data_IF_279740438318
#
_entry.id   IF_279740438318
#
_cell.length_a   1.000
_cell.length_b   1.000
_cell.length_c   1.000
_cell.angle_alpha   90.00
_cell.angle_beta   90.00
_cell.angle_gamma   90.00
#
_symmetry.space_group_name_H-M   'P 1'
#
loop_
_entity.id
_entity.type
_entity.pdbx_description
1 polymer ?
#
# COMPACT_ATOMS: atom_id res chain seq x y z
N UNK A 1 -2.79 16.80 6.60
CA UNK A 1 -2.14 16.10 6.96
C UNK A 1 -1.14 15.87 5.97
N UNK A 2 -0.63 15.33 4.56
CA UNK A 2 0.06 14.55 3.52
C UNK A 2 1.48 14.04 3.41
N UNK A 3 2.05 13.29 3.89
CA UNK A 3 3.47 13.14 3.48
C UNK A 3 3.50 11.52 2.32
N UNK A 4 4.36 11.85 1.39
CA UNK A 4 4.77 11.35 0.32
C UNK A 4 6.27 10.00 0.37
N UNK A 5 5.63 9.56 -0.28
CA UNK A 5 6.93 7.98 -0.19
C UNK A 5 6.95 7.49 -1.23
N UNK A 6 8.32 8.01 -1.82
CA UNK A 6 8.97 7.28 -3.27
C UNK A 6 9.39 5.86 -2.83
N UNK A 7 8.77 4.28 -2.89
CA UNK A 7 8.66 3.22 -2.76
C UNK A 7 9.76 2.92 -3.83
N UNK A 8 11.25 2.05 -3.79
CA UNK A 8 12.07 1.73 -3.64
C UNK A 8 11.97 0.15 -4.13
N UNK A 9 12.33 -0.64 -4.85
CA UNK A 9 12.52 -2.14 -5.23
C UNK A 9 13.03 -2.56 -4.42
N UNK A 10 12.62 -3.61 -3.45
CA UNK A 10 13.05 -4.21 -2.92
C UNK A 10 13.21 -5.93 -2.85
N UNK A 11 14.49 -6.15 -3.34
CA UNK A 11 15.07 -7.52 -3.92
C UNK A 11 16.47 -8.04 -3.32
N UNK A 12 16.78 -9.31 -3.28
CA UNK A 12 18.16 -9.68 -3.73
C UNK A 12 17.93 -10.82 -4.74
N UNK A 13 17.23 -10.57 -5.47
CA UNK A 13 17.26 -11.58 -6.68
C UNK A 13 16.79 -10.60 -8.19
N UNK A 14 17.20 -9.40 -7.76
CA UNK A 14 16.96 -8.77 -9.36
C UNK A 14 16.88 -9.14 -10.60
N UNK A 15 18.02 -10.05 -10.83
CA UNK A 15 18.43 -10.33 -12.17
C UNK A 15 17.43 -11.57 -12.20
N UNK A 16 17.01 -12.28 -11.96
CA UNK A 16 16.45 -13.37 -11.71
C UNK A 16 15.16 -12.93 -12.18
N UNK A 17 14.38 -11.98 -10.95
CA UNK A 17 13.33 -11.28 -11.83
C UNK A 17 13.21 -10.99 -12.84
N UNK A 18 14.21 -10.08 -13.61
CA UNK A 18 14.19 -9.30 -14.67
C UNK A 18 14.22 -10.57 -15.78
N UNK A 19 14.97 -11.57 -15.52
CA UNK A 19 15.08 -13.02 -16.83
C UNK A 19 13.37 -13.64 -16.46
N UNK A 20 12.70 -13.62 -15.71
CA UNK A 20 11.56 -14.33 -15.37
C UNK A 20 10.42 -13.00 -16.26
N UNK A 21 10.59 -12.09 -16.28
CA UNK A 21 9.76 -11.10 -16.25
C UNK A 21 10.07 -10.69 -17.97
N UNK A 22 11.36 -11.24 -18.54
CA UNK A 22 11.34 -11.19 -20.12
C UNK A 22 11.93 -9.83 -20.48
N UNK A 23 12.57 -8.74 -18.99
CA UNK A 23 13.06 -7.42 -19.33
C UNK A 23 14.37 -7.08 -18.61
N UNK A 24 14.86 -5.93 -18.69
CA UNK A 24 16.48 -5.87 -18.41
C UNK A 24 16.48 -5.46 -16.77
N UNK A 25 17.16 -5.13 -16.08
CA UNK A 25 17.54 -5.31 -14.82
C UNK A 25 17.17 -3.48 -14.70
N UNK A 26 17.58 -2.51 -15.74
CA UNK A 26 17.33 -1.17 -15.86
C UNK A 26 15.60 -0.92 -15.97
N UNK A 27 14.98 -1.16 -16.36
CA UNK A 27 13.72 -1.41 -16.70
C UNK A 27 12.68 -1.54 -15.26
N UNK A 28 13.28 -2.80 -14.45
CA UNK A 28 12.59 -2.85 -13.18
C UNK A 28 13.10 -2.00 -12.25
N UNK A 29 14.20 -1.24 -12.27
CA UNK A 29 15.03 -0.38 -12.08
C UNK A 29 13.94 0.96 -12.48
N UNK A 30 13.08 1.25 -13.72
CA UNK A 30 12.60 2.20 -13.95
C UNK A 30 11.23 2.26 -13.53
N UNK A 31 10.51 0.96 -12.85
CA UNK A 31 9.79 1.30 -11.90
C UNK A 31 9.17 1.82 -11.19
N UNK A 32 8.62 2.64 -11.58
CA UNK A 32 8.40 3.71 -9.53
C UNK A 32 7.34 4.03 -9.35
N UNK A 33 6.96 3.97 -7.93
CA UNK A 33 5.76 3.64 -7.09
C UNK A 33 5.85 4.96 -5.96
N UNK A 34 4.49 5.28 -5.82
CA UNK A 34 4.89 6.39 -5.19
C UNK A 34 3.47 6.39 -4.31
N UNK A 35 3.47 6.29 -2.84
CA UNK A 35 2.47 6.54 -2.07
C UNK A 35 2.10 7.52 -0.94
N UNK A 36 0.64 8.00 -1.30
CA UNK A 36 0.63 9.68 -0.39
C UNK A 36 0.18 9.04 0.71
N UNK A 37 0.42 9.26 2.14
CA UNK A 37 -0.35 9.05 3.32
C UNK A 37 -1.23 10.28 3.55
N UNK A 38 -2.44 10.42 3.61
CA UNK A 38 -2.93 11.48 4.17
C UNK A 38 -4.00 11.98 4.96
N UNK A 39 -3.90 12.09 6.12
CA UNK A 39 -4.76 12.44 7.09
C UNK A 39 -5.61 13.28 7.09
N UNK A 40 -6.91 12.99 6.96
CA UNK A 40 -8.35 14.01 7.23
C UNK A 40 -8.91 14.05 8.29
N UNK A 41 -9.24 15.40 9.21
CA UNK A 41 -9.95 15.66 10.13
C UNK A 41 -11.24 15.65 9.47
N UNK A 42 -12.10 14.69 9.37
CA UNK A 42 -13.58 14.43 9.01
C UNK A 42 -14.64 15.15 10.73
N UNK A 43 -14.35 15.92 11.29
CA UNK A 43 -15.28 16.93 11.81
C UNK A 43 -16.31 17.21 10.82
N UNK A 44 -17.77 17.06 10.75
CA UNK A 44 -18.52 17.60 10.02
C UNK A 44 -19.67 18.06 11.46
N UNK A 45 -19.58 19.16 11.71
CA UNK A 45 -20.41 20.39 12.15
C UNK A 45 -21.68 19.55 12.85
N UNK A 46 -21.48 19.45 14.25
CA UNK A 46 -22.86 19.85 15.39
C UNK A 46 -22.20 19.67 16.77
N UNK A 47 -20.75 19.00 16.78
CA UNK A 47 -20.61 18.84 18.47
C UNK A 47 -19.11 18.88 18.12
N UNK A 48 -18.47 19.77 19.01
CA UNK A 48 -16.72 19.66 19.50
C UNK A 48 -16.62 18.89 19.97
N UNK A 49 -17.13 17.83 20.32
CA UNK A 49 -16.32 16.27 20.74
C UNK A 49 -16.30 15.19 20.02
N UNK A 50 -15.99 15.26 18.95
CA UNK A 50 -16.59 14.27 17.60
C UNK A 50 -15.26 14.08 16.69
N UNK A 51 -14.29 14.66 16.68
CA UNK A 51 -13.46 14.59 15.61
C UNK A 51 -13.12 12.69 15.05
N UNK A 52 -13.03 13.02 13.66
CA UNK A 52 -13.30 11.71 13.19
C UNK A 52 -11.89 11.86 11.89
N UNK A 53 -10.36 11.32 12.42
CA UNK A 53 -9.24 10.90 11.89
C UNK A 53 -9.53 10.03 10.75
N UNK A 54 -9.30 10.23 9.54
CA UNK A 54 -9.24 8.82 8.74
C UNK A 54 -7.81 9.34 7.54
N UNK A 55 -7.25 8.05 7.45
CA UNK A 55 -6.05 7.84 6.92
C UNK A 55 -6.33 7.80 5.83
N UNK A 56 -6.16 8.12 4.68
CA UNK A 56 -5.76 7.62 3.11
C UNK A 56 -4.46 7.48 2.48
N UNK A 57 -4.49 6.26 2.02
CA UNK A 57 -3.19 6.06 1.06
C UNK A 57 -3.72 6.08 -0.51
N UNK A 58 -2.93 7.05 -1.05
CA UNK A 58 -3.23 7.06 -2.82
C UNK A 58 -1.86 6.42 -3.33
N UNK A 59 -1.50 5.17 -4.03
CA UNK A 59 -0.75 4.51 -4.26
C UNK A 59 -0.54 4.62 -5.81
N UNK A 60 0.50 4.97 -6.22
CA UNK A 60 0.33 5.44 -8.01
C UNK A 60 1.60 4.54 -8.28
N UNK A 61 1.70 3.63 -9.33
CA UNK A 61 2.43 2.84 -10.04
C UNK A 61 2.65 3.72 -11.50
N UNK A 62 3.91 3.68 -12.02
CA UNK A 62 4.43 4.06 -13.14
C UNK A 62 5.35 3.04 -13.51
N UNK A 63 4.70 2.58 -14.70
CA UNK A 63 5.63 1.34 -15.17
C UNK A 63 6.12 1.68 -16.74
N UNK A 64 7.68 1.01 -17.06
CA UNK A 64 8.19 2.12 -18.23
C UNK A 64 8.17 1.10 -19.52
N UNK A 65 7.84 -0.19 -19.15
CA UNK A 65 7.30 -1.08 -20.67
C UNK A 65 5.61 -1.44 -20.41
N UNK A 66 5.43 -1.54 -21.78
CA UNK A 66 4.21 -2.19 -22.02
C UNK A 66 3.65 -3.79 -21.84
N UNK A 67 5.46 -4.18 -21.58
CA UNK A 67 5.10 -5.63 -21.93
C UNK A 67 4.98 -6.15 -19.93
N UNK A 68 5.29 -4.79 -19.25
CA UNK A 68 5.35 -4.85 -17.86
C UNK A 68 4.19 -4.86 -17.61
N UNK A 69 3.27 -3.67 -17.80
CA UNK A 69 1.88 -3.40 -17.80
C UNK A 69 0.73 -4.41 -18.19
N UNK A 70 0.83 -5.39 -19.25
CA UNK A 70 0.34 -5.89 -19.60
C UNK A 70 0.25 -7.34 -18.85
N UNK A 71 1.57 -7.91 -18.41
CA UNK A 71 1.42 -8.89 -17.21
C UNK A 71 1.52 -8.60 -15.98
N UNK A 72 0.99 -7.37 -15.36
CA UNK A 72 0.86 -6.47 -14.07
C UNK A 72 -1.01 -7.23 -13.55
N UNK A 73 -0.51 -7.71 -12.67
CA UNK A 73 -2.33 -8.19 -12.36
C UNK A 73 -2.85 -7.14 -11.48
N UNK A 74 -3.84 -6.26 -12.19
CA UNK A 74 -4.21 -5.85 -11.88
C UNK A 74 -5.79 -5.56 -11.93
N UNK A 75 -6.07 -5.93 -11.00
CA UNK A 75 -8.02 -6.33 -10.89
C UNK A 75 -8.56 -5.24 -11.13
N UNK A 76 -9.56 -5.40 -11.60
CA UNK A 76 -10.80 -3.98 -11.74
C UNK A 76 -12.13 -3.98 -10.56
N UNK A 77 -11.79 -3.09 -10.02
CA UNK A 77 -12.73 -1.88 -8.71
C UNK A 77 -13.83 -3.22 -9.35
N UNK A 78 -14.24 -3.71 -7.88
CA UNK A 78 -15.83 -4.24 -8.12
C UNK A 78 -16.56 -3.62 -6.25
N UNK A 79 -17.37 -2.97 -6.32
CA UNK A 79 -17.80 -2.36 -5.32
C UNK A 79 -18.33 -3.75 -3.90
N UNK A 80 -18.55 -4.76 -4.84
CA UNK A 80 -19.53 -6.04 -4.21
C UNK A 80 -18.13 -7.15 -3.52
N UNK A 81 -17.42 -6.63 -4.42
CA UNK A 81 -15.64 -7.51 -3.38
C UNK A 81 -15.21 -6.27 -2.42
N UNK A 82 -15.94 -5.53 -2.23
CA UNK A 82 -15.20 -4.55 -0.82
C UNK A 82 -15.59 -4.97 -0.04
N UNK A 83 -14.59 -5.27 0.76
CA UNK A 83 -14.81 -6.61 1.87
C UNK A 83 -13.56 -7.17 2.76
N UNK A 84 -13.95 -7.94 3.65
CA UNK A 84 -12.30 -8.21 4.49
C UNK A 84 -11.64 -9.46 3.41
N UNK A 85 -11.07 -9.73 3.10
CA UNK A 85 -10.13 -10.46 2.89
C UNK A 85 -8.55 -11.31 3.20
N UNK A 86 -7.98 -12.71 3.51
CA UNK A 86 -6.99 -13.22 4.19
C UNK A 86 -6.10 -13.26 2.50
N UNK A 87 -4.46 -13.39 3.09
CA UNK A 87 -3.67 -13.67 1.83
C UNK A 87 -3.64 -12.81 0.83
N UNK A 88 -3.76 -11.41 1.22
CA UNK A 88 -3.87 -10.24 0.00
C UNK A 88 -2.66 -10.37 -0.18
N UNK A 89 -1.44 -10.48 0.35
CA UNK A 89 -0.13 -10.52 -0.38
C UNK A 89 0.59 -11.59 -1.43
N UNK A 90 -0.46 -12.38 -1.37
CA UNK A 90 -0.10 -13.66 -2.38
C UNK A 90 -0.18 -12.87 -3.90
N UNK A 91 -0.66 -11.72 -4.18
CA UNK A 91 -1.30 -10.82 -4.94
C UNK A 91 -0.69 -9.21 -5.23
N UNK A 92 -1.33 -8.58 -6.18
CA UNK A 92 -0.96 -7.27 -6.03
C UNK A 92 -1.72 -6.62 -4.58
N UNK A 93 -0.89 -6.04 -3.88
CA UNK A 93 -1.60 -5.40 -2.85
C UNK A 93 -0.55 -4.57 -2.54
N UNK A 94 -1.03 -2.88 -1.78
CA UNK A 94 -0.77 -2.09 -0.81
C UNK A 94 -0.64 -3.19 -0.17
N UNK A 95 0.85 -2.68 1.04
CA UNK A 95 0.76 -2.79 2.60
C UNK A 95 0.92 -1.28 3.38
N UNK A 96 0.57 -1.49 4.34
CA UNK A 96 0.99 -0.31 5.07
C UNK A 96 1.10 -0.55 6.63
N UNK A 97 2.46 -0.43 7.28
CA UNK A 97 2.51 -0.82 8.97
C UNK A 97 2.31 0.40 9.62
N UNK A 98 1.48 0.47 10.90
CA UNK A 98 1.51 1.67 11.59
C UNK A 98 1.96 0.97 12.97
N UNK A 99 2.55 1.82 13.55
CA UNK A 99 2.97 1.93 14.95
C UNK A 99 2.89 3.37 15.39
N UNK A 100 2.82 3.18 16.88
CA UNK A 100 2.16 4.25 17.82
C UNK A 100 2.06 4.14 18.93
N UNK A 101 1.82 4.88 20.03
CA UNK A 101 1.78 4.95 21.26
C UNK A 101 0.23 4.75 21.34
N UNK A 102 -0.83 5.65 21.18
CA UNK A 102 -2.22 5.99 21.11
C UNK A 102 -2.94 4.38 20.13
N UNK A 103 -2.36 4.43 18.79
CA UNK A 103 -3.18 3.02 18.06
C UNK A 103 -2.51 1.69 18.75
N UNK A 104 -1.70 1.22 19.39
CA UNK A 104 -0.82 0.02 19.48
C UNK A 104 -0.93 0.29 21.37
N UNK A 105 -1.21 0.95 21.74
CA UNK A 105 -1.23 0.86 23.29
C UNK A 105 -0.49 -0.46 24.00
N UNK A 106 -0.80 -1.36 23.71
CA UNK A 106 -0.41 -2.64 24.92
C UNK A 106 0.95 -3.30 24.30
N UNK A 107 1.52 -2.19 24.83
CA UNK A 107 3.02 -2.41 25.15
C UNK A 107 2.83 -3.20 26.31
N UNK A 108 3.66 -4.34 26.27
CA UNK A 108 3.96 -5.36 27.40
C UNK A 108 5.32 -5.56 27.56
N UNK A 109 5.42 -6.12 28.83
CA UNK A 109 7.02 -7.03 28.79
C UNK A 109 6.54 -8.08 28.94
N UNK A 110 7.20 -8.66 27.47
CA UNK A 110 7.46 -10.52 27.10
C UNK A 110 7.87 -11.15 28.04
N UNK A 111 8.19 -12.65 28.32
CA UNK A 111 9.06 -13.06 29.30
C UNK A 111 10.43 -13.12 29.61
N UNK A 112 11.09 -12.67 28.72
CA UNK A 112 12.20 -12.02 28.82
C UNK A 112 12.81 -10.58 29.14
N UNK A 113 11.93 -9.84 29.56
CA UNK A 113 12.02 -8.87 29.91
C UNK A 113 12.14 -7.45 29.26
N UNK A 114 11.59 -7.86 27.86
CA UNK A 114 11.94 -7.16 26.52
C UNK A 114 10.72 -6.34 26.46
N UNK A 115 10.25 -4.77 26.39
CA UNK A 115 9.36 -4.14 25.90
C UNK A 115 9.04 -4.84 24.49
N UNK A 116 7.50 -5.42 24.61
CA UNK A 116 6.89 -5.25 23.13
C UNK A 116 6.82 -3.93 21.95
N UNK A 117 7.09 -3.87 20.97
CA UNK A 117 7.00 -2.84 20.07
C UNK A 117 5.65 -3.65 18.87
N UNK A 118 3.78 -3.44 19.56
CA UNK A 118 3.28 -3.34 18.87
C UNK A 118 3.25 -2.28 17.18
N UNK A 119 2.40 -3.06 16.48
CA UNK A 119 2.13 -2.53 15.36
C UNK A 119 0.68 -3.38 14.54
N UNK A 120 0.40 -2.41 13.74
CA UNK A 120 -0.75 -2.70 12.74
C UNK A 120 0.02 -2.92 11.58
N UNK A 121 -0.66 -4.02 10.65
CA UNK A 121 -0.71 -3.79 9.34
C UNK A 121 -1.97 -3.98 8.38
N UNK A 122 -1.91 -3.25 7.12
CA UNK A 122 -3.02 -2.44 6.46
C UNK A 122 -2.53 -3.18 5.13
N UNK A 123 -3.68 -4.19 4.84
CA UNK A 123 -3.35 -5.01 3.02
C UNK A 123 -4.90 -4.58 2.44
N UNK A 124 -4.24 -4.15 1.06
CA UNK A 124 -5.62 -3.48 0.50
C UNK A 124 -4.93 -4.10 -0.92
N UNK A 125 -5.70 -4.86 -1.28
CA UNK A 125 -6.17 -5.11 -2.86
C UNK A 125 -6.75 -3.90 -4.10
N UNK A 126 -6.02 -4.11 -5.15
CA UNK A 126 -6.59 -3.15 -5.90
C UNK A 126 -8.29 -3.13 -5.97
N UNK A 127 -9.02 -4.57 -6.46
CA UNK A 127 -10.37 -4.61 -6.38
C UNK A 127 -11.01 -4.16 -4.90
N UNK A 128 -10.76 -3.80 -4.13
CA UNK A 128 -11.09 -3.64 -2.89
C UNK A 128 -11.37 -4.49 -1.77
N UNK A 129 -10.75 -5.49 -2.09
CA UNK A 129 -10.68 -6.59 -0.48
C UNK A 129 -9.36 -5.96 0.12
N UNK A 130 -9.74 -5.84 1.27
CA UNK A 130 -8.67 -5.68 2.52
C UNK A 130 -8.66 -6.53 3.85
N UNK A 131 -7.06 -6.59 4.34
CA UNK A 131 -7.17 -7.05 5.85
C UNK A 131 -6.90 -6.19 6.67
N UNK A 132 -7.08 -6.22 7.86
CA UNK A 132 -6.11 -5.39 8.93
C UNK A 132 -5.76 -6.45 10.05
N UNK A 133 -4.55 -6.39 10.35
CA UNK A 133 -3.48 -6.91 11.60
C UNK A 133 -2.76 -6.30 12.69
N UNK A 134 -2.94 -7.19 13.68
CA UNK A 134 -2.55 -6.40 14.80
C UNK A 134 -1.11 -7.18 15.38
N UNK A 135 -0.18 -6.64 15.32
CA UNK A 135 1.07 -7.79 15.79
C UNK A 135 1.50 -6.64 17.53
N UNK A 136 1.65 -7.98 18.42
CA UNK A 136 2.06 -7.34 19.72
C UNK A 136 3.52 -7.20 19.56
N UNK A 137 4.19 -7.97 19.02
CA UNK A 137 5.49 -7.42 18.08
C UNK A 137 6.29 -8.08 16.91
N UNK A 138 7.22 -7.87 16.82
CA UNK A 138 7.71 -8.37 15.68
C UNK A 138 7.90 -10.00 15.35
N UNK A 139 6.59 -9.85 14.25
CA UNK A 139 6.12 -11.17 13.44
C UNK A 139 5.42 -12.21 14.35
N UNK A 140 4.92 -11.54 15.54
CA UNK A 140 3.76 -11.89 16.63
C UNK A 140 2.42 -11.46 16.51
N UNK A 141 1.67 -12.46 16.74
CA UNK A 141 1.60 -14.14 16.82
C UNK A 141 2.30 -13.99 15.22
N UNK A 142 3.17 -15.31 14.95
CA UNK A 142 3.26 -16.20 13.69
C UNK A 142 2.58 -17.15 13.13
N UNK A 143 1.46 -16.58 13.47
CA UNK A 143 0.67 -18.19 13.49
C UNK A 143 -0.14 -17.28 12.24
N UNK A 144 -0.53 -17.78 10.88
CA UNK A 144 -0.92 -17.38 9.88
C UNK A 144 -2.52 -18.69 9.62
N UNK A 145 -3.35 -18.14 9.47
CA UNK A 145 -4.00 -17.11 9.29
C UNK A 145 -4.10 -15.75 10.39
N UNK A 146 -3.34 -14.33 10.55
CA UNK A 146 -3.59 -14.08 11.76
C UNK A 146 -5.36 -13.43 11.78
N UNK A 147 -5.56 -13.77 13.09
CA UNK A 147 -6.87 -13.08 13.45
C UNK A 147 -7.10 -11.62 13.04
N UNK A 148 -8.29 -11.70 12.14
CA UNK A 148 -7.98 -10.42 11.83
C UNK A 148 -8.93 -9.40 12.82
N UNK A 149 -8.25 -8.09 12.54
CA UNK A 149 -9.04 -7.19 13.75
C UNK A 149 -10.41 -6.56 13.34
N UNK A 150 -10.97 -7.16 12.17
CA UNK A 150 -12.00 -6.74 11.61
C UNK A 150 -12.97 -7.90 11.13
N UNK A 151 -13.71 -8.28 11.70
CA UNK A 151 -14.84 -9.43 11.44
C UNK A 151 -15.62 -8.71 9.94
N UNK A 152 -16.02 -9.64 9.11
CA UNK A 152 -16.72 -8.67 7.86
C UNK A 152 -18.03 -9.15 7.68
N UNK A 153 -18.71 -8.64 8.96
CA UNK A 153 -20.14 -9.05 9.10
C UNK A 153 -20.84 -7.68 8.99
N UNK A 154 -20.63 -6.68 7.74
CA UNK A 154 -21.10 -5.48 7.55
C UNK A 154 -21.72 -4.51 8.74
N UNK A 155 -20.72 -4.68 10.12
CA UNK A 155 -20.60 -3.60 10.83
C UNK A 155 -19.24 -2.89 10.93
N UNK A 156 -18.89 -3.37 10.20
CA UNK A 156 -17.05 -3.20 9.38
C UNK A 156 -16.94 -1.83 9.79
N UNK A 157 -15.72 -1.63 10.82
CA UNK A 157 -15.08 -0.39 11.10
C UNK A 157 -14.55 0.41 10.39
N UNK A 158 -14.24 0.14 8.96
CA UNK A 158 -12.59 0.31 7.89
C UNK A 158 -14.39 1.13 6.91
N UNK A 159 -14.27 1.83 5.92
CA UNK A 159 -14.97 2.82 4.77
C UNK A 159 -14.19 2.73 3.84
N UNK A 160 -14.12 1.82 2.82
CA UNK A 160 -13.38 2.25 1.53
C UNK A 160 -14.44 3.05 0.92
N UNK A 161 -14.60 4.33 1.23
CA UNK A 161 -14.93 5.37 0.16
C UNK A 161 -14.53 5.38 -0.87
N UNK A 162 -14.84 4.98 -1.92
CA UNK A 162 -13.60 4.65 -3.17
C UNK A 162 -13.85 5.45 -4.28
N UNK A 163 -13.94 7.10 -3.82
CA UNK A 163 -13.87 7.75 -4.91
C UNK A 163 -13.29 7.37 -6.10
N UNK A 164 -13.98 7.41 -7.49
CA UNK A 164 -13.00 7.46 -8.51
C UNK A 164 -13.74 9.14 -8.80
N UNK A 165 -12.78 9.93 -8.49
CA UNK A 165 -12.83 11.27 -9.70
C UNK A 165 -11.72 11.23 -10.46
N UNK A 166 -12.22 11.89 -11.64
CA UNK A 166 -11.47 11.04 -12.76
C UNK A 166 -10.26 11.81 -12.78
N UNK A 167 -9.15 10.99 -12.30
CA UNK A 167 -8.04 11.29 -13.09
C UNK A 167 -8.10 10.08 -14.27
N UNK A 168 -7.86 11.05 -15.59
CA UNK A 168 -7.80 9.95 -16.89
C UNK A 168 -6.94 9.27 -16.85
N UNK A 169 -7.02 8.25 -16.96
CA UNK A 169 -6.04 7.07 -17.32
C UNK A 169 -5.70 7.00 -18.79
N UNK A 170 -4.56 7.77 -18.75
CA UNK A 170 -3.94 8.50 -20.40
C UNK A 170 -4.55 7.10 -21.49
N UNK A 171 -4.98 6.28 -20.55
CA UNK A 171 -4.88 4.75 -21.53
C UNK A 171 -6.08 3.94 -20.76
N UNK A 172 -7.09 4.39 -20.20
CA UNK A 172 -8.06 3.76 -19.61
C UNK A 172 -8.94 2.60 -20.63
N UNK A 173 -8.80 2.89 -21.97
CA UNK A 173 -9.20 2.36 -22.95
C UNK A 173 -8.33 1.39 -23.84
N UNK A 174 -7.10 1.71 -23.30
CA UNK A 174 -6.05 0.66 -24.03
C UNK A 174 -6.04 -0.18 -23.20
N UNK A 175 -5.65 -0.06 -21.67
CA UNK A 175 -5.93 -0.83 -20.96
C UNK A 175 -6.77 -2.09 -20.81
N UNK A 176 -8.25 -1.71 -21.23
CA UNK A 176 -9.21 -2.18 -21.20
C UNK A 176 -9.56 -3.17 -22.01
N UNK A 177 -8.62 -3.04 -23.45
CA UNK A 177 -8.38 -3.46 -24.71
C UNK A 177 -7.27 -4.65 -24.48
N UNK A 178 -6.35 -3.97 -23.57
CA UNK A 178 -5.15 -5.04 -23.54
C UNK A 178 -5.87 -6.56 -22.28
N UNK A 179 -7.03 -6.28 -21.69
CA UNK A 179 -7.37 -7.30 -20.73
C UNK A 179 -8.39 -8.05 -21.45
N UNK A 180 -8.61 -7.37 -22.74
CA UNK A 180 -9.40 -8.21 -23.25
C UNK A 180 -8.57 -9.18 -24.21
N UNK A 181 -7.52 -9.54 -24.19
CA UNK A 181 -6.86 -10.47 -25.07
C UNK A 181 -6.24 -10.57 -26.51
N UNK A 182 -6.38 -9.47 -26.83
CA UNK A 182 -5.53 -9.07 -28.03
C UNK A 182 -4.04 -8.74 -28.21
N UNK A 183 -2.93 -9.84 -28.09
CA UNK A 183 -1.83 -9.64 -28.55
C UNK A 183 -1.72 -9.29 -29.48
N UNK A 184 -0.77 -7.66 -29.78
CA UNK A 184 -0.33 -7.13 -30.34
C UNK A 184 1.67 -7.79 -31.08
N UNK A 185 1.62 -8.44 -32.21
CA UNK A 185 2.83 -9.14 -32.05
C UNK A 185 4.01 -7.67 -32.24
N UNK A 186 5.46 -8.17 -31.58
CA UNK A 186 6.51 -7.97 -31.65
C UNK A 186 7.08 -6.54 -31.31
N UNK A 187 8.51 -6.98 -30.81
CA UNK A 187 10.04 -5.95 -30.54
C UNK A 187 9.91 -5.25 -30.16
N UNK A 188 10.59 -4.94 -28.78
CA UNK A 188 11.39 -4.14 -28.34
C UNK A 188 12.74 -4.31 -27.90
N UNK A 189 13.83 -3.62 -28.57
CA UNK A 189 15.10 -3.53 -27.80
C UNK A 189 15.15 -2.28 -28.58
N UNK A 190 15.71 -0.92 -27.59
CA UNK A 190 15.80 0.70 -28.19
C UNK A 190 15.76 1.03 -26.36
N UNK A 191 16.72 2.53 -26.62
CA UNK A 191 17.16 2.78 -24.99
C UNK A 191 15.69 3.95 -24.72
N UNK A 192 15.61 3.92 -23.72
CA UNK A 192 14.72 5.29 -22.74
C UNK A 192 15.01 6.72 -23.47
N UNK A 193 14.27 7.49 -24.46
CA UNK A 193 14.08 8.42 -24.96
C UNK A 193 12.96 9.29 -24.55
N UNK A 194 13.02 10.61 -24.13
CA UNK A 194 12.13 11.53 -23.71
C UNK A 194 10.77 11.87 -25.01
N UNK A 195 10.04 10.92 -24.38
CA UNK A 195 8.72 10.34 -24.90
C UNK A 195 8.21 9.11 -24.97
N UNK A 196 8.91 8.78 -24.03
CA UNK A 196 8.40 7.12 -23.99
C UNK A 196 7.01 6.87 -23.45
N UNK A 197 6.55 6.31 -23.91
CA UNK A 197 5.33 5.62 -23.59
C UNK A 197 5.15 5.43 -21.70
N UNK A 198 4.75 5.61 -20.85
CA UNK A 198 4.59 5.15 -19.61
C UNK A 198 3.15 4.31 -19.43
N UNK A 199 2.66 3.76 -18.42
CA UNK A 199 1.91 2.96 -17.95
C UNK A 199 1.24 3.19 -16.60
N UNK A 200 0.33 3.65 -16.84
CA UNK A 200 0.61 4.58 -14.83
C UNK A 200 -1.16 3.27 -14.57
N UNK A 201 -0.71 3.40 -13.62
CA UNK A 201 -1.82 2.41 -12.10
C UNK A 201 -1.92 3.32 -11.06
N UNK A 202 -3.47 3.31 -10.53
CA UNK A 202 -3.66 4.49 -9.24
C UNK A 202 -4.97 3.61 -8.48
N UNK A 203 -4.65 3.86 -7.20
CA UNK A 203 -5.63 3.22 -6.28
C UNK A 203 -5.34 4.65 -4.96
N UNK A 204 -6.75 4.83 -4.34
CA UNK A 204 -6.64 4.76 -3.07
C UNK A 204 -7.74 4.07 -1.77
N UNK A 205 -6.96 3.80 -0.79
CA UNK A 205 -7.78 3.08 0.58
C UNK A 205 -7.39 4.07 1.09
N UNK A 206 -8.71 4.00 1.86
CA UNK A 206 -8.95 4.71 3.29
C UNK A 206 -9.82 4.08 4.04
N UNK A 207 -9.26 4.53 5.31
CA UNK A 207 -9.33 3.52 6.76
C UNK A 207 -9.55 4.77 8.38
N UNK A 208 -10.82 4.52 8.62
CA UNK A 208 -10.92 5.66 10.22
C UNK A 208 -10.07 4.82 11.47
N UNK A 209 -9.44 6.38 11.75
CA UNK A 209 -8.20 6.05 12.56
C UNK A 209 -9.15 5.65 13.98
N UNK A 210 -10.31 6.52 13.93
CA UNK A 210 -11.11 6.75 15.55
C UNK A 210 -11.76 5.01 15.79
N UNK A 211 -11.67 4.21 15.09
CA UNK A 211 -11.76 3.02 14.88
C UNK A 211 -10.61 1.76 15.26
N UNK A 212 -9.55 2.39 15.61
CA UNK A 212 -8.06 1.38 15.85
C UNK A 212 -7.72 1.61 17.08
N UNK A 213 -7.61 3.10 17.46
CA UNK A 213 -7.37 3.31 19.07
C UNK A 213 -8.29 2.28 19.92
N UNK A 214 -7.25 1.68 20.88
CA UNK A 214 -8.22 1.39 22.36
C UNK A 214 -8.33 2.11 23.07
N UNK A 215 -7.52 3.46 22.70
CA UNK A 215 -7.60 4.25 24.33
C UNK A 215 -9.20 5.30 23.97
N UNK A 216 -9.64 5.59 24.61
CA UNK A 216 -10.62 6.81 24.38
C UNK A 216 -9.84 8.28 24.60
N UNK A 217 -9.18 8.57 23.70
CA UNK A 217 -8.39 10.03 24.29
C UNK A 217 -9.26 11.13 23.88
N UNK A 218 -9.27 12.12 24.46
CA UNK A 218 -10.14 13.24 24.76
C UNK A 218 -9.47 14.36 24.27
N UNK A 219 -7.87 14.55 23.48
CA UNK A 219 -7.51 14.89 22.59
C UNK A 219 -6.86 14.45 21.29
N UNK A 220 -6.84 15.31 20.49
CA UNK A 220 -6.98 15.14 18.83
C UNK A 220 -5.97 14.67 18.36
N UNK A 221 -5.50 14.02 18.83
CA UNK A 221 -4.07 13.45 18.76
C UNK A 221 -3.99 11.93 18.12
N UNK A 222 -3.22 11.70 17.02
CA UNK A 222 -3.46 11.12 16.05
C UNK A 222 -3.39 9.03 15.98
N UNK A 223 -1.75 9.63 16.69
CA UNK A 223 -1.16 8.20 17.80
C UNK A 223 -0.42 7.44 16.48
N UNK A 224 0.03 8.09 15.61
CA UNK A 224 0.38 7.39 14.25
C UNK A 224 1.86 7.92 14.50
N UNK A 225 3.17 7.49 15.11
CA UNK A 225 4.12 7.90 15.17
C UNK A 225 5.12 7.31 13.83
N UNK A 226 5.15 6.22 13.33
CA UNK A 226 5.42 5.15 12.25
C UNK A 226 4.75 5.25 11.22
N UNK A 227 4.94 5.22 10.07
CA UNK A 227 4.06 4.51 9.23
C UNK A 227 5.22 4.17 7.44
N UNK A 228 4.56 2.99 7.34
CA UNK A 228 6.02 2.21 5.98
C UNK A 228 4.77 1.23 5.12
N UNK A 229 4.67 2.06 4.74
CA UNK A 229 4.26 1.77 3.06
C UNK A 229 4.61 0.81 2.25
N UNK A 230 4.43 0.05 1.83
CA UNK A 230 4.90 -0.82 0.96
C UNK A 230 3.57 -1.50 -0.15
N UNK A 231 4.65 -2.08 -1.41
CA UNK A 231 3.33 -2.00 -2.86
C UNK A 231 4.06 -3.41 -2.86
N UNK A 232 3.83 -4.24 -3.03
CA UNK A 232 3.47 -5.66 -3.67
C UNK A 232 2.95 -5.80 -5.36
N UNK A 233 3.99 -5.79 -6.41
CA UNK A 233 3.30 -6.10 -7.73
C UNK A 233 2.91 -7.54 -7.78
N UNK A 234 2.25 -8.15 -8.34
CA UNK A 234 2.46 -9.18 -8.75
C UNK A 234 2.11 -9.33 -10.73
N UNK A 235 2.72 -10.19 -11.20
CA UNK A 235 2.78 -10.08 -12.61
C UNK A 235 3.04 -11.70 -12.89
N UNK A 236 1.80 -12.00 -13.96
CA UNK A 236 1.44 -13.11 -14.60
C UNK A 236 2.41 -13.30 -15.68
N UNK A 237 3.50 -14.28 -15.58
CA UNK A 237 4.35 -14.50 -16.88
C UNK A 237 3.88 -15.77 -17.49
N UNK A 238 4.58 -16.05 -18.34
CA UNK A 238 4.02 -17.55 -19.21
C UNK A 238 4.72 -18.99 -18.03
N UNK A 239 6.15 -18.41 -17.20
CA UNK A 239 6.03 -19.52 -16.33
C UNK A 239 6.22 -19.52 -15.32
N UNK A 240 4.64 -18.45 -14.64
CA UNK A 240 4.24 -18.28 -13.31
C UNK A 240 3.93 -16.82 -12.76
N UNK A 241 3.81 -17.14 -12.18
CA UNK A 241 4.17 -15.33 -11.32
C UNK A 241 4.91 -14.99 -10.63
N UNK A 242 5.27 -13.61 -10.82
CA UNK A 242 6.60 -13.29 -10.13
C UNK A 242 6.07 -12.20 -9.23
N UNK A 243 6.65 -12.02 -8.37
CA UNK A 243 6.22 -10.73 -7.14
C UNK A 243 7.65 -9.77 -7.03
N UNK A 244 7.00 -8.34 -7.04
CA UNK A 244 8.18 -7.33 -6.98
C UNK A 244 7.79 -6.78 -5.61
N UNK A 245 8.43 -6.41 -4.85
CA UNK A 245 8.15 -5.84 -3.50
C UNK A 245 8.64 -4.37 -3.51
N UNK A 246 8.33 -3.18 -3.01
CA UNK A 246 8.57 -1.96 -2.75
C UNK A 246 7.92 -1.76 -1.73
N UNK A 247 9.03 -0.48 -1.10
CA UNK A 247 9.26 -0.10 0.38
C UNK A 247 10.47 1.39 0.21
N UNK A 248 10.18 2.24 1.15
CA UNK A 248 10.86 3.23 1.20
C UNK A 248 12.15 3.17 1.64
N UNK A 249 12.68 2.05 2.37
CA UNK A 249 13.16 1.25 3.22
C UNK A 249 12.95 0.20 3.55
N UNK A 250 14.04 -0.99 3.54
CA UNK A 250 14.59 -2.19 3.98
C UNK A 250 15.18 -2.68 4.63
N UNK A 251 15.13 -3.87 5.66
CA UNK A 251 16.03 -5.19 6.22
C UNK A 251 16.88 -5.64 4.62
N UNK A 252 18.21 -6.30 4.81
CA UNK A 252 18.77 -6.84 3.74
C UNK A 252 19.27 -8.40 4.63
N UNK A 253 18.20 -9.65 4.12
CA UNK A 253 17.10 -9.85 2.96
C UNK A 253 15.59 -8.70 3.51
N UNK A 254 15.30 -8.32 2.54
CA UNK A 254 13.70 -7.46 2.41
C UNK A 254 12.82 -8.43 4.00
N UNK A 255 12.78 -7.48 4.33
CA UNK A 255 12.09 -7.91 5.99
C UNK A 255 10.97 -6.52 5.94
N UNK A 256 9.61 -6.37 5.96
CA UNK A 256 9.34 -4.94 6.05
C UNK A 256 8.30 -4.92 7.58
N UNK A 257 8.55 -5.84 8.37
CA UNK A 257 8.17 -5.73 9.75
C UNK A 257 8.89 -5.44 10.56
N UNK A 258 10.36 -5.08 9.98
CA UNK A 258 11.49 -4.86 10.69
C UNK A 258 11.12 -2.92 10.94
N UNK A 259 10.49 -2.71 12.62
CA UNK A 259 10.78 -1.41 12.67
C UNK A 259 11.54 -0.40 12.40
N UNK A 260 12.87 -0.90 12.42
CA UNK A 260 14.00 0.39 12.49
C UNK A 260 14.13 0.98 11.25
N UNK A 261 13.40 0.32 9.59
CA UNK A 261 13.41 1.07 8.69
C UNK A 261 12.21 1.97 8.58
N UNK A 262 11.40 1.74 9.49
CA UNK A 262 10.29 2.92 9.28
C UNK A 262 10.35 4.16 9.55
N UNK A 263 9.54 5.06 9.01
CA UNK A 263 9.50 6.28 8.50
C UNK A 263 8.65 7.04 9.77
N UNK A 264 9.38 7.83 10.65
CA UNK A 264 8.98 8.52 11.22
C UNK A 264 7.53 9.41 10.79
N UNK A 265 6.25 9.23 10.97
CA UNK A 265 5.24 10.35 10.65
C UNK A 265 5.43 12.00 10.75
N UNK A 266 6.41 12.79 10.28
CA UNK A 266 6.23 13.84 10.39
C UNK A 266 5.16 14.92 10.35
N UNK A 267 4.56 15.15 11.21
CA UNK A 267 2.96 15.73 11.51
C UNK A 267 3.80 17.07 11.33
N UNK A 268 4.48 17.67 11.24
CA UNK A 268 5.08 19.02 10.67
C UNK A 268 5.26 19.34 9.11
N UNK A 269 6.08 18.37 8.79
CA UNK A 269 5.92 18.41 7.32
C UNK A 269 4.67 17.62 6.96
N UNK A 270 3.75 17.16 6.97
CA UNK A 270 2.61 16.34 6.79
C UNK A 270 1.49 17.88 6.68
N UNK A 271 1.77 18.90 7.55
CA UNK A 271 1.00 20.22 8.01
C UNK A 271 1.28 21.23 6.68
N UNK A 272 2.67 21.56 6.63
CA UNK A 272 3.58 21.92 5.73
C UNK A 272 2.37 22.15 4.21
N UNK A 273 1.88 20.99 3.48
CA UNK A 273 1.04 21.29 2.78
C UNK A 273 1.59 20.83 0.84
N UNK A 274 1.48 19.46 -0.09
CA UNK A 274 1.86 19.26 -0.68
C UNK A 274 1.87 20.43 -1.70
N UNK A 275 3.01 21.09 -2.26
CA UNK A 275 3.53 21.74 -3.51
C UNK A 275 1.95 21.01 -4.82
N UNK A 276 1.53 21.94 -5.21
CA UNK A 276 0.33 21.60 -6.17
C UNK A 276 1.08 21.46 -7.29
N UNK A 277 1.51 20.07 -7.68
CA UNK A 277 1.90 19.84 -9.11
C UNK A 277 1.38 20.24 -10.11
N UNK A 278 1.54 21.50 -10.54
CA UNK A 278 1.05 22.15 -11.88
C UNK A 278 0.35 21.31 -12.46
#
# INVERSE_FOLDING_TARGET
MSQIFNLCLATDTLAADAEQLGVTIADLQGIQIEVVATLVNRAKTAQPTNTKWQLQLDYCITLPLKSLAAQLYWPTWQAEQVGFADYLWEQTCLECFLAGELINSAVSINENNNKTNPYMEINASPDGRYALYQFADYRNPATLPLAPLLQGNGQTRASIDWKATPFSVSNAAHNAALQAGSMPTSSFNGPLIAGAKTYHFERSFYLSLNQLSQVQTTNDEIGIEYIHPCVILSFDTKFGKTALYFAPNHAVPPDFHDTQYWSIFDEKVAMLKPHSIL
#
